data_IF_635571903980
#
_entry.id   IF_635571903980
#
_cell.length_a   1.000
_cell.length_b   1.000
_cell.length_c   1.000
_cell.angle_alpha   90.00
_cell.angle_beta   90.00
_cell.angle_gamma   90.00
#
_symmetry.space_group_name_H-M   'P 1'
#
loop_
_entity.id
_entity.type
_entity.pdbx_description
1 polymer ?
#
# COMPACT_ATOMS: atom_id res chain seq x y z
N UNK A 1 -81.84 30.81 -21.92
CA UNK A 1 -81.75 29.66 -21.51
C UNK A 1 -80.10 29.39 -21.60
N UNK A 2 -79.33 29.73 -20.73
CA UNK A 2 -78.11 29.66 -20.78
C UNK A 2 -76.82 28.99 -20.30
N UNK A 3 -76.33 28.29 -20.50
CA UNK A 3 -75.31 27.08 -20.93
C UNK A 3 -73.97 27.03 -19.95
N UNK A 4 -73.83 26.92 -19.29
CA UNK A 4 -72.58 27.12 -17.98
C UNK A 4 -71.54 26.04 -18.81
N UNK A 5 -70.45 26.49 -19.04
CA UNK A 5 -69.14 25.99 -19.07
C UNK A 5 -68.68 25.60 -17.89
N UNK A 6 -68.47 24.25 -17.64
CA UNK A 6 -67.80 23.34 -16.91
C UNK A 6 -65.96 23.92 -17.04
N UNK A 7 -65.17 24.64 -16.11
CA UNK A 7 -63.81 24.16 -16.49
C UNK A 7 -63.30 22.95 -15.66
N UNK A 8 -62.76 22.32 -16.50
CA UNK A 8 -62.35 21.31 -15.93
C UNK A 8 -60.63 21.37 -15.82
N UNK A 9 -60.63 21.65 -13.91
CA UNK A 9 -59.14 21.77 -13.43
C UNK A 9 -58.20 20.84 -13.50
N UNK A 10 -57.55 20.58 -14.03
CA UNK A 10 -56.23 19.70 -14.71
C UNK A 10 -55.28 19.36 -13.55
N UNK A 11 -55.94 18.66 -12.37
CA UNK A 11 -54.74 18.66 -11.31
C UNK A 11 -53.52 17.82 -11.66
N UNK A 12 -52.44 18.76 -11.96
CA UNK A 12 -50.97 18.28 -11.80
C UNK A 12 -50.73 17.47 -10.94
N UNK A 13 -50.54 16.04 -10.40
CA UNK A 13 -50.18 15.13 -10.16
C UNK A 13 -48.29 15.65 -10.33
N UNK A 14 -47.79 16.37 -9.06
CA UNK A 14 -46.68 16.33 -8.94
C UNK A 14 -45.94 15.04 -8.43
N UNK A 15 -45.47 14.98 -10.04
CA UNK A 15 -44.32 13.25 -9.43
C UNK A 15 -43.28 13.84 -8.97
N UNK A 16 -43.29 13.34 -7.21
CA UNK A 16 -42.40 14.06 -6.81
C UNK A 16 -41.32 12.48 -6.74
N UNK A 17 -40.40 13.10 -7.86
CA UNK A 17 -39.09 12.06 -7.97
C UNK A 17 -38.41 12.48 -6.43
N UNK A 18 -38.37 11.08 -6.08
CA UNK A 18 -37.31 10.55 -4.89
C UNK A 18 -36.19 10.46 -5.69
N UNK A 19 -34.99 11.85 -5.62
CA UNK A 19 -33.88 11.17 -6.06
C UNK A 19 -33.34 10.04 -4.86
N UNK A 20 -33.22 8.71 -5.68
CA UNK A 20 -32.39 7.75 -5.23
C UNK A 20 -31.31 8.37 -4.83
N UNK A 21 -30.53 8.62 -4.04
CA UNK A 21 -29.32 9.32 -3.44
C UNK A 21 -28.60 7.60 -3.67
N UNK A 22 -28.11 7.07 -4.34
CA UNK A 22 -26.86 5.92 -4.34
C UNK A 22 -25.68 6.56 -3.85
N UNK A 23 -25.83 6.03 -2.47
CA UNK A 23 -24.54 6.52 -1.88
C UNK A 23 -23.71 5.82 -2.86
N UNK A 24 -22.88 6.05 -3.51
CA UNK A 24 -21.36 5.64 -4.01
C UNK A 24 -20.67 5.93 -2.66
N UNK A 25 -20.91 4.45 -1.91
CA UNK A 25 -19.77 4.26 -0.66
C UNK A 25 -18.56 4.31 -1.74
N UNK A 26 -17.48 5.28 -1.59
CA UNK A 26 -16.30 5.40 -2.22
C UNK A 26 -15.82 4.28 -1.74
N UNK A 27 -15.13 3.44 -2.32
CA UNK A 27 -14.24 2.24 -1.94
C UNK A 27 -12.78 2.71 -1.72
N UNK A 28 -12.40 1.60 -0.83
CA UNK A 28 -11.05 2.14 -0.23
C UNK A 28 -10.12 3.02 -1.25
N UNK A 29 -9.69 4.20 -1.13
CA UNK A 29 -8.40 4.81 -1.98
C UNK A 29 -7.26 4.49 -1.52
N UNK A 30 -6.29 4.16 -2.20
CA UNK A 30 -4.77 4.04 -1.66
C UNK A 30 -3.66 4.80 -2.62
N UNK A 31 -3.08 5.60 -2.20
CA UNK A 31 -1.76 6.12 -3.04
C UNK A 31 -0.48 5.68 -2.79
N UNK A 32 0.12 5.98 -3.85
CA UNK A 32 1.61 6.18 -3.33
C UNK A 32 2.58 7.52 -3.19
N UNK A 33 3.15 7.75 -1.85
CA UNK A 33 3.59 9.21 -1.65
C UNK A 33 5.34 9.05 -1.27
N UNK A 34 6.12 9.72 -2.34
CA UNK A 34 7.15 10.41 -1.84
C UNK A 34 8.45 10.29 -2.61
N UNK A 35 8.14 10.11 -3.99
CA UNK A 35 9.00 9.93 -5.54
C UNK A 35 9.12 11.26 -6.16
N UNK A 36 8.00 12.06 -6.22
CA UNK A 36 7.70 13.01 -6.87
C UNK A 36 8.21 14.34 -5.99
N UNK A 37 9.20 15.14 -6.58
CA UNK A 37 9.29 16.71 -6.17
C UNK A 37 8.13 17.54 -6.82
N UNK A 38 8.01 18.35 -5.44
CA UNK A 38 6.59 19.29 -5.21
C UNK A 38 5.25 18.73 -5.08
N UNK A 39 5.13 17.33 -4.50
CA UNK A 39 4.14 16.89 -4.16
C UNK A 39 3.71 16.78 -2.79
N UNK A 40 4.28 17.67 -2.41
CA UNK A 40 3.95 18.35 -0.97
C UNK A 40 4.23 17.31 0.39
N UNK A 41 3.68 17.59 1.53
CA UNK A 41 4.15 15.95 2.32
C UNK A 41 3.69 15.49 2.93
N UNK A 42 3.62 14.00 3.40
CA UNK A 42 2.93 13.16 3.94
C UNK A 42 1.58 13.56 4.52
N UNK A 43 2.20 14.73 5.54
CA UNK A 43 0.63 14.96 6.69
C UNK A 43 0.21 15.87 5.54
N UNK A 44 0.52 16.43 4.87
CA UNK A 44 -0.70 17.10 3.78
C UNK A 44 -1.67 16.21 3.27
N UNK A 45 -0.74 15.20 2.32
CA UNK A 45 -1.75 14.32 1.91
C UNK A 45 -2.15 13.54 2.71
N UNK A 46 -2.23 13.00 4.31
CA UNK A 46 -3.18 12.56 5.04
C UNK A 46 -4.21 13.64 5.14
N UNK A 47 -4.18 14.85 5.21
CA UNK A 47 -4.81 15.71 6.04
C UNK A 47 -6.20 15.92 4.87
N UNK A 48 -5.83 15.69 3.61
CA UNK A 48 -7.09 15.79 2.57
C UNK A 48 -8.50 14.97 2.86
N UNK A 49 -8.21 13.79 3.87
CA UNK A 49 -8.97 13.08 4.03
C UNK A 49 -10.24 12.29 3.14
N UNK A 50 -8.84 12.16 1.73
CA UNK A 50 -9.45 11.21 0.16
C UNK A 50 -8.74 10.10 0.48
N UNK A 51 -8.20 9.61 1.43
CA UNK A 51 -7.03 8.28 1.18
C UNK A 51 -7.59 7.56 2.17
N UNK A 52 -7.31 6.55 2.08
CA UNK A 52 -7.76 4.95 3.04
C UNK A 52 -6.35 4.78 4.04
N UNK A 53 -5.50 4.71 2.48
CA UNK A 53 -3.82 4.16 2.65
C UNK A 53 -3.47 5.11 2.01
N UNK A 54 -1.81 5.44 2.94
CA UNK A 54 -1.22 5.94 2.31
C UNK A 54 0.44 5.02 2.00
N UNK A 55 0.69 4.04 0.75
CA UNK A 55 1.89 3.85 0.49
C UNK A 55 3.34 4.99 0.48
N UNK A 56 4.10 5.05 1.40
CA UNK A 56 5.38 5.40 1.38
C UNK A 56 6.95 4.98 0.58
N UNK A 57 6.90 5.59 -0.59
CA UNK A 57 7.35 5.30 -1.90
C UNK A 57 8.70 5.77 -1.84
N UNK A 58 10.49 5.29 -1.83
CA UNK A 58 10.41 3.59 -1.66
C UNK A 58 11.46 2.44 -0.80
N UNK A 59 11.14 1.84 -0.67
CA UNK A 59 12.97 1.49 0.22
C UNK A 59 13.40 0.40 -1.31
N UNK A 60 14.41 0.78 -1.47
CA UNK A 60 15.27 0.45 -2.96
C UNK A 60 16.04 -0.63 -2.62
N UNK A 61 16.60 -0.80 -1.56
CA UNK A 61 17.66 -1.24 -1.38
C UNK A 61 17.21 -2.98 -0.13
N UNK A 62 16.84 -3.83 -0.45
CA UNK A 62 16.74 -5.10 -0.27
C UNK A 62 17.05 -6.29 -0.58
N UNK A 63 17.46 -7.52 0.93
CA UNK A 63 17.86 -8.57 0.15
C UNK A 63 18.98 -8.80 -0.18
N UNK A 64 19.56 -9.45 -0.78
CA UNK A 64 21.20 -9.86 -1.21
C UNK A 64 21.84 -10.10 -0.10
N UNK A 65 21.86 -10.04 1.24
CA UNK A 65 22.47 -9.28 2.31
C UNK A 65 22.93 -7.32 2.14
N UNK A 66 21.61 -6.87 1.41
CA UNK A 66 21.91 -5.60 1.67
C UNK A 66 21.41 -5.32 3.06
N UNK A 67 21.74 -3.94 3.33
CA UNK A 67 20.70 -3.18 4.72
C UNK A 67 19.47 -2.39 3.96
N UNK A 68 18.34 -3.29 3.91
CA UNK A 68 17.18 -1.92 3.61
C UNK A 68 17.14 -0.83 3.80
N UNK A 69 17.12 0.14 3.20
CA UNK A 69 17.46 1.17 3.10
C UNK A 69 15.99 2.29 2.44
N UNK A 70 15.19 3.06 2.98
CA UNK A 70 14.28 3.86 2.37
C UNK A 70 14.66 5.10 1.82
N UNK A 71 14.41 5.55 0.34
CA UNK A 71 14.61 6.73 -0.45
C UNK A 71 13.27 7.03 -0.54
N UNK A 72 13.24 8.89 -0.15
CA UNK A 72 11.93 9.16 -0.73
C UNK A 72 12.48 10.71 -1.32
N UNK A 73 13.45 10.18 -2.21
CA UNK A 73 13.61 11.55 -2.84
C UNK A 73 14.10 12.63 -2.12
N UNK A 74 13.97 13.55 -2.74
CA UNK A 74 14.04 15.24 -1.90
C UNK A 74 13.53 15.35 -0.29
N UNK A 75 12.93 13.92 0.48
CA UNK A 75 11.81 14.13 1.61
C UNK A 75 12.48 13.80 2.76
N UNK A 76 13.50 13.12 2.66
CA UNK A 76 14.13 12.99 3.66
C UNK A 76 15.67 12.60 3.20
N UNK A 77 17.30 12.23 4.16
CA UNK A 77 18.39 11.91 3.56
C UNK A 77 18.32 10.37 4.41
N UNK A 78 19.09 9.38 3.37
CA UNK A 78 18.39 8.19 3.21
C UNK A 78 19.41 7.38 4.45
N UNK A 79 20.21 7.93 4.78
CA UNK A 79 21.42 7.78 5.29
C UNK A 79 21.51 7.12 6.90
N UNK A 80 20.21 7.32 7.21
CA UNK A 80 19.94 6.71 9.21
C UNK A 80 19.68 5.75 9.36
N UNK A 81 19.92 4.34 9.14
CA UNK A 81 19.13 3.35 9.99
C UNK A 81 20.50 2.26 10.07
N UNK A 82 21.52 2.16 9.55
CA UNK A 82 22.34 0.90 9.32
C UNK A 82 22.65 0.09 10.73
N UNK A 83 22.10 -1.30 10.07
CA UNK A 83 22.25 -2.76 10.91
C UNK A 83 23.30 -3.34 10.15
N UNK A 84 24.30 -4.03 11.00
CA UNK A 84 24.62 -4.99 10.77
C UNK A 84 24.18 -6.30 10.29
N UNK A 85 24.45 -6.34 8.45
CA UNK A 85 23.60 -7.35 7.49
C UNK A 85 24.69 -8.89 7.83
N UNK A 86 24.66 -10.06 7.96
CA UNK A 86 25.15 -11.22 7.56
C UNK A 86 24.87 -11.46 5.97
N UNK A 87 25.63 -12.32 5.62
CA UNK A 87 25.53 -12.81 4.02
C UNK A 87 24.45 -14.24 4.61
N UNK A 88 23.44 -13.90 3.72
CA UNK A 88 22.50 -15.03 3.83
C UNK A 88 23.09 -16.18 2.47
N UNK A 89 22.83 -17.20 3.37
CA UNK A 89 23.30 -18.61 2.53
C UNK A 89 22.30 -18.89 1.74
N UNK A 90 20.91 -18.51 1.65
CA UNK A 90 19.97 -18.44 0.48
C UNK A 90 18.65 -17.56 0.71
N UNK A 91 17.76 -17.01 -0.17
CA UNK A 91 16.69 -16.39 -0.32
C UNK A 91 15.74 -16.46 0.88
N UNK A 92 15.37 -17.53 1.21
CA UNK A 92 14.74 -17.66 2.62
C UNK A 92 15.27 -16.79 4.09
N UNK A 93 16.19 -17.92 4.03
CA UNK A 93 17.04 -16.50 5.23
C UNK A 93 17.05 -14.82 5.12
N UNK A 94 17.52 -15.10 4.20
CA UNK A 94 17.65 -13.31 3.52
C UNK A 94 16.31 -12.54 3.70
N UNK A 95 15.59 -12.80 3.39
CA UNK A 95 14.06 -13.03 3.73
C UNK A 95 13.37 -12.69 4.51
N UNK A 96 13.78 -13.80 5.66
CA UNK A 96 13.91 -13.78 7.60
C UNK A 96 14.46 -12.62 8.01
N UNK A 97 16.01 -12.14 7.58
CA UNK A 97 16.77 -11.18 7.85
C UNK A 97 16.29 -9.68 7.69
N UNK A 98 15.65 -9.47 6.29
CA UNK A 98 15.13 -7.91 5.85
C UNK A 98 13.45 -8.34 6.87
N UNK A 99 12.58 -9.24 7.01
CA UNK A 99 11.35 -9.45 7.90
C UNK A 99 11.87 -8.73 9.04
N UNK A 100 13.08 -9.26 9.99
CA UNK A 100 13.75 -8.81 10.85
C UNK A 100 13.47 -7.30 11.13
N UNK A 101 14.12 -6.86 9.81
CA UNK A 101 14.59 -5.44 10.26
C UNK A 101 13.72 -4.85 9.48
N UNK A 102 12.91 -5.11 8.87
CA UNK A 102 11.55 -4.28 8.52
C UNK A 102 10.61 -4.01 10.02
N UNK A 103 10.62 -5.18 10.77
CA UNK A 103 10.10 -5.38 11.81
C UNK A 103 10.76 -4.39 13.24
N UNK A 104 12.07 -4.56 13.44
CA UNK A 104 12.62 -3.71 14.26
C UNK A 104 12.79 -2.01 13.68
N UNK A 105 12.56 -1.93 12.72
CA UNK A 105 12.68 -0.31 12.43
C UNK A 105 11.22 0.23 11.86
N UNK A 106 10.42 -0.20 11.54
CA UNK A 106 9.52 -0.12 11.04
C UNK A 106 7.96 -0.56 11.68
N UNK A 107 7.68 -1.14 11.87
CA UNK A 107 6.52 -2.16 13.12
C UNK A 107 6.09 -2.43 14.17
N UNK A 108 7.17 -1.52 14.81
CA UNK A 108 6.96 -1.61 16.02
C UNK A 108 7.99 -2.83 17.11
N UNK A 109 9.12 -3.53 16.21
CA UNK A 109 9.65 -4.10 16.90
C UNK A 109 10.68 -2.94 18.01
N UNK A 110 11.41 -3.87 18.77
CA UNK A 110 12.34 -2.91 19.96
C UNK A 110 14.03 -3.19 19.37
N UNK A 111 14.55 -1.77 18.83
CA UNK A 111 15.40 -1.50 18.44
C UNK A 111 16.41 -0.31 19.44
N UNK A 112 17.95 -0.51 19.55
CA UNK A 112 18.00 -0.26 20.34
C UNK A 112 18.89 1.36 19.58
N UNK A 113 18.23 1.91 18.74
CA UNK A 113 18.53 2.79 17.38
C UNK A 113 16.87 3.22 17.00
N UNK A 114 16.97 4.44 16.53
CA UNK A 114 15.38 4.90 16.31
C UNK A 114 15.88 4.68 14.42
N UNK A 115 15.31 4.55 13.51
CA UNK A 115 14.52 3.90 12.29
C UNK A 115 14.75 5.18 11.62
N UNK A 116 14.94 5.30 10.25
CA UNK A 116 14.49 6.53 9.31
C UNK A 116 13.23 7.54 9.27
N UNK A 117 12.21 6.40 10.07
CA UNK A 117 11.12 7.20 10.33
C UNK A 117 11.16 7.57 12.04
N UNK A 118 11.81 7.69 12.51
CA UNK A 118 12.22 8.04 13.96
C UNK A 118 11.43 6.98 14.47
N UNK A 119 10.49 7.82 15.83
CA UNK A 119 9.29 6.57 16.52
C UNK A 119 8.19 6.20 16.02
N UNK A 120 8.31 6.37 14.70
CA UNK A 120 7.08 5.92 13.66
C UNK A 120 6.86 4.67 13.72
N UNK A 121 5.77 3.80 14.06
CA UNK A 121 5.62 2.12 13.50
C UNK A 121 4.25 2.62 12.63
N UNK A 122 4.81 1.96 11.41
CA UNK A 122 3.46 1.61 9.95
C UNK A 122 3.08 0.69 10.34
N UNK A 123 1.69 0.61 9.30
CA UNK A 123 0.18 -0.24 9.80
C UNK A 123 0.84 -1.17 8.85
N UNK A 124 1.89 -1.68 8.00
CA UNK A 124 1.52 -2.24 7.10
C UNK A 124 3.09 -2.29 6.45
N UNK A 125 3.50 -3.18 5.06
CA UNK A 125 4.24 -3.16 4.32
C UNK A 125 3.69 -3.83 3.05
N UNK A 126 4.21 -2.48 1.86
CA UNK A 126 3.76 -2.79 0.32
C UNK A 126 4.83 -3.56 -0.27
N UNK A 127 4.27 -4.45 -1.30
CA UNK A 127 5.04 -5.65 -1.85
C UNK A 127 4.88 -4.82 -3.93
N UNK A 128 5.91 -3.69 -3.45
CA UNK A 128 6.09 -2.55 -4.86
C UNK A 128 6.46 -3.50 -5.59
N UNK A 129 6.84 -2.59 -7.11
CA UNK A 129 7.10 -3.36 -8.12
C UNK A 129 8.97 -3.62 -7.99
N UNK A 130 9.07 -5.05 -7.91
CA UNK A 130 10.12 -5.59 -7.87
C UNK A 130 10.86 -5.47 -9.87
N UNK A 131 11.82 -4.87 -10.09
CA UNK A 131 12.64 -5.38 -11.06
C UNK A 131 13.81 -5.77 -10.70
N UNK A 132 14.46 -5.38 -9.77
CA UNK A 132 16.20 -5.66 -9.38
C UNK A 132 16.24 -6.73 -8.62
N UNK A 133 15.51 -7.94 -8.53
CA UNK A 133 15.97 -8.90 -7.91
C UNK A 133 16.52 -9.76 -9.19
N UNK A 134 17.33 -9.69 -9.46
CA UNK A 134 17.76 -9.66 -11.13
C UNK A 134 17.88 -11.29 -10.74
N UNK A 135 17.78 -12.10 -9.97
CA UNK A 135 17.85 -13.96 -10.05
C UNK A 135 16.91 -14.58 -8.68
N UNK A 136 15.80 -13.53 -8.39
CA UNK A 136 15.32 -13.80 -7.15
C UNK A 136 14.56 -15.07 -7.44
N UNK A 137 14.74 -16.11 -6.40
CA UNK A 137 13.97 -17.29 -6.31
C UNK A 137 12.25 -17.09 -5.96
N UNK A 138 11.32 -17.52 -6.79
CA UNK A 138 10.02 -17.58 -6.70
C UNK A 138 9.29 -17.44 -5.16
N UNK A 139 10.11 -17.54 -4.63
CA UNK A 139 9.40 -17.99 -3.26
C UNK A 139 10.20 -16.91 -1.82
N UNK A 140 11.09 -15.77 -2.45
CA UNK A 140 11.75 -14.54 -1.54
C UNK A 140 10.39 -13.61 -0.91
N UNK A 141 9.71 -13.35 -1.68
CA UNK A 141 8.10 -12.90 -1.54
C UNK A 141 7.34 -13.29 -0.77
N UNK A 142 7.11 -14.96 -0.97
CA UNK A 142 6.53 -15.44 -0.07
C UNK A 142 6.99 -15.59 1.32
N UNK A 143 8.31 -15.94 1.26
CA UNK A 143 8.39 -16.22 2.98
C UNK A 143 8.80 -14.68 3.84
N UNK A 144 9.21 -13.75 2.59
CA UNK A 144 8.88 -12.03 3.66
C UNK A 144 7.43 -12.10 4.26
N UNK A 145 6.32 -12.48 3.14
CA UNK A 145 5.18 -12.18 3.88
C UNK A 145 4.45 -12.71 4.98
N UNK A 146 5.07 -14.53 4.89
CA UNK A 146 4.53 -15.27 5.80
C UNK A 146 5.64 -14.39 7.19
N UNK A 147 6.90 -14.50 7.22
CA UNK A 147 7.41 -13.89 8.06
C UNK A 147 7.07 -12.54 8.87
N UNK A 148 6.68 -11.53 7.86
CA UNK A 148 5.80 -10.46 8.38
C UNK A 148 4.76 -10.92 9.72
N UNK A 149 3.77 -11.62 8.86
CA UNK A 149 2.62 -12.39 9.11
C UNK A 149 2.93 -13.14 10.83
N UNK A 150 3.89 -13.87 10.93
CA UNK A 150 4.64 -14.36 11.75
C UNK A 150 4.71 -13.39 12.98
N UNK A 151 5.37 -12.26 12.65
CA UNK A 151 5.55 -11.22 13.66
C UNK A 151 4.53 -10.35 14.25
N UNK A 152 3.59 -10.51 13.55
CA UNK A 152 2.34 -9.63 13.94
C UNK A 152 1.14 -9.77 12.80
N UNK A 153 0.36 -10.99 12.97
CA UNK A 153 -0.70 -11.18 12.08
C UNK A 153 -1.60 -9.91 11.78
N UNK A 154 -1.31 -9.06 12.34
CA UNK A 154 -2.26 -7.73 12.05
C UNK A 154 -1.83 -6.80 11.23
N UNK A 155 -0.06 -6.97 11.15
CA UNK A 155 0.41 -5.98 9.79
C UNK A 155 -0.04 -6.37 8.61
N UNK A 156 -0.36 -5.06 7.70
CA UNK A 156 -1.01 -4.99 6.71
C UNK A 156 -0.21 -5.61 5.53
N UNK A 157 0.03 -6.48 4.96
CA UNK A 157 0.51 -6.91 3.77
C UNK A 157 0.13 -6.48 2.57
N UNK A 158 0.08 -5.60 1.35
CA UNK A 158 -0.31 -5.21 0.32
C UNK A 158 1.16 -5.54 -0.85
N UNK A 159 0.48 -5.63 -1.87
CA UNK A 159 0.69 -5.88 -3.56
C UNK A 159 1.01 -5.00 -4.40
N UNK A 160 1.81 -5.08 -5.44
CA UNK A 160 1.21 -4.17 -6.84
C UNK A 160 1.79 -5.16 -7.63
N UNK A 161 1.49 -6.21 -8.05
CA UNK A 161 1.80 -6.94 -9.48
C UNK A 161 1.59 -6.29 -10.42
N UNK A 162 2.52 -6.98 -11.32
CA UNK A 162 2.59 -5.84 -12.95
C UNK A 162 1.55 -6.75 -13.67
N UNK A 163 1.69 -6.10 -15.11
CA UNK A 163 0.78 -7.20 -16.14
C UNK A 163 2.03 -7.66 -17.48
N UNK A 164 1.90 -8.64 -17.84
CA UNK A 164 0.83 -9.70 -17.44
C UNK A 164 0.67 -10.85 -16.31
N UNK A 165 -0.27 -11.19 -16.03
CA UNK A 165 -0.59 -11.75 -15.20
C UNK A 165 -0.65 -13.31 -15.06
N UNK A 166 0.13 -14.08 -14.27
CA UNK A 166 0.49 -13.61 -12.69
C UNK A 166 1.84 -12.92 -12.84
N UNK A 167 1.89 -11.83 -12.35
CA UNK A 167 3.31 -11.14 -12.37
C UNK A 167 4.63 -12.08 -12.18
N UNK A 168 5.71 -12.09 -13.02
CA UNK A 168 6.57 -12.96 -12.92
C UNK A 168 7.40 -12.79 -11.59
N UNK A 169 7.12 -11.92 -11.07
CA UNK A 169 8.44 -11.86 -10.22
C UNK A 169 7.94 -12.15 -9.00
N UNK A 170 6.37 -11.16 -8.31
CA UNK A 170 5.95 -11.57 -7.10
C UNK A 170 4.36 -11.48 -7.43
N UNK A 171 3.99 -12.69 -8.50
CA UNK A 171 2.79 -12.84 -9.14
C UNK A 171 2.50 -14.22 -8.21
N UNK A 172 3.21 -15.20 -7.96
CA UNK A 172 3.58 -16.34 -7.31
C UNK A 172 2.93 -16.27 -5.75
N UNK A 173 3.52 -15.07 -5.29
CA UNK A 173 3.12 -14.93 -3.79
C UNK A 173 1.64 -14.68 -3.28
N UNK A 174 0.99 -14.08 -4.59
CA UNK A 174 -0.67 -14.51 -4.45
C UNK A 174 -1.01 -15.87 -3.49
N UNK A 175 -0.60 -16.98 -4.15
CA UNK A 175 -0.87 -18.30 -3.63
C UNK A 175 -0.96 -18.30 -2.06
N UNK A 176 -0.64 -17.61 -2.22
CA UNK A 176 -0.16 -17.85 0.16
C UNK A 176 -1.27 -17.13 0.90
N UNK A 177 -2.75 -16.43 -0.17
CA UNK A 177 -3.31 -16.10 1.05
C UNK A 177 -2.91 -14.70 2.11
N UNK A 178 -2.20 -14.48 2.27
CA UNK A 178 -1.06 -13.96 2.92
C UNK A 178 -1.19 -12.44 2.93
N UNK A 179 -1.85 -12.06 1.51
CA UNK A 179 -1.93 -10.16 1.37
C UNK A 179 -3.13 -9.72 1.32
N UNK A 180 -3.56 -8.83 2.34
CA UNK A 180 -4.99 -7.85 2.75
C UNK A 180 -5.11 -7.35 1.33
N UNK A 181 -4.59 -6.36 0.88
CA UNK A 181 -4.80 -5.70 -0.26
C UNK A 181 -3.72 -6.23 -1.76
N UNK A 182 -4.28 -5.75 -2.68
CA UNK A 182 -3.96 -6.00 -4.00
C UNK A 182 -3.92 -4.91 -5.22
N UNK A 183 -2.79 -4.25 -5.08
CA UNK A 183 -2.88 -2.96 -6.15
C UNK A 183 -2.61 -3.03 -7.22
N UNK A 184 -3.59 -3.83 -8.52
CA UNK A 184 -3.18 -3.72 -9.81
C UNK A 184 -3.01 -2.41 -10.27
N UNK A 185 -1.63 -1.88 -11.06
CA UNK A 185 -1.56 -0.55 -11.98
C UNK A 185 -2.45 -1.17 -12.77
N UNK A 186 -3.47 -0.67 -13.41
CA UNK A 186 -3.95 -0.19 -14.90
C UNK A 186 -3.43 0.41 -15.90
N UNK A 187 -2.62 1.71 -15.58
CA UNK A 187 -2.21 2.56 -16.37
C UNK A 187 -0.35 2.23 -15.47
N UNK A 188 0.33 2.14 -16.82
CA UNK A 188 2.18 1.94 -16.45
C UNK A 188 2.23 3.26 -17.21
#
# INVERSE_FOLDING_TARGET
MALKSAAITLTFLSLVSLPLASDSNGGIIAIYWGQKNNEGTLAEACATGNYDYVCIAFLPTFGNGQTPMIFLADHCDPYRGGGSYSNADNSTQDACQVAAHLWNNFLGGQSSSLGPLGPAVLDGIDFGIVHDIEDGPKQYSRDLAKFLKWYNPKVYITIAPQCPFPDVWIGNSLTTGLFDFVWFPILQ
#
